data_IF_167239289088
#
_entry.id   IF_167239289088
#
_cell.length_a   1.000
_cell.length_b   1.000
_cell.length_c   1.000
_cell.angle_alpha   90.00
_cell.angle_beta   90.00
_cell.angle_gamma   90.00
#
_symmetry.space_group_name_H-M   'P 1'
#
loop_
_entity.id
_entity.type
_entity.pdbx_description
1 polymer ?
#
# COMPACT_ATOMS: atom_id res chain seq x y z
N UNK A 1 38.52 -20.83 20.51
CA UNK A 1 38.14 -20.20 19.26
C UNK A 1 37.03 -19.90 18.96
N UNK A 2 35.77 -19.43 20.20
CA UNK A 2 34.55 -19.43 19.74
C UNK A 2 33.94 -18.36 19.02
N UNK A 3 34.25 -18.18 17.50
CA UNK A 3 32.91 -17.03 17.18
C UNK A 3 31.69 -17.74 16.66
N UNK A 4 31.30 -17.63 17.69
CA UNK A 4 29.66 -17.34 17.83
C UNK A 4 29.36 -16.45 16.61
N UNK A 5 29.09 -17.11 15.65
CA UNK A 5 28.68 -16.35 14.04
C UNK A 5 27.05 -15.92 14.71
N UNK A 6 27.04 -14.82 15.63
CA UNK A 6 25.73 -14.30 16.03
C UNK A 6 24.87 -14.64 14.50
N UNK A 7 23.75 -15.02 15.00
CA UNK A 7 22.94 -15.63 14.02
C UNK A 7 22.04 -14.33 13.69
N UNK A 8 22.70 -13.65 12.95
CA UNK A 8 21.87 -12.01 12.64
C UNK A 8 20.41 -12.40 11.77
N UNK A 9 19.40 -11.96 13.17
CA UNK A 9 18.08 -11.98 13.07
C UNK A 9 18.09 -11.35 11.62
N UNK A 10 17.02 -12.20 10.70
CA UNK A 10 16.60 -11.22 9.68
C UNK A 10 15.57 -10.18 9.80
N UNK A 11 16.12 -9.31 10.76
CA UNK A 11 15.25 -8.09 11.32
C UNK A 11 14.95 -7.04 9.95
N UNK A 12 14.05 -7.44 9.49
CA UNK A 12 12.84 -6.99 8.43
C UNK A 12 13.82 -6.15 6.78
N UNK A 13 13.57 -7.66 6.33
CA UNK A 13 14.23 -7.41 5.46
C UNK A 13 13.54 -5.97 4.11
N UNK A 14 14.03 -5.40 3.64
CA UNK A 14 13.30 -4.58 2.98
C UNK A 14 12.33 -4.98 1.99
N UNK A 15 12.90 -6.29 1.44
CA UNK A 15 12.07 -7.05 0.42
C UNK A 15 10.78 -7.35 0.70
N UNK A 16 10.68 -7.73 2.32
CA UNK A 16 8.90 -7.67 2.94
C UNK A 16 8.19 -6.67 2.77
N UNK A 17 8.85 -5.43 3.10
CA UNK A 17 8.04 -4.49 2.92
C UNK A 17 7.87 -4.08 1.64
N UNK A 18 8.77 -4.30 0.79
CA UNK A 18 8.32 -3.94 -0.99
C UNK A 18 7.43 -4.74 -1.58
N UNK A 19 7.06 -5.90 -0.83
CA UNK A 19 5.97 -7.11 -1.02
C UNK A 19 4.99 -6.80 -0.49
N UNK A 20 4.93 -6.31 0.57
CA UNK A 20 3.64 -5.44 1.26
C UNK A 20 3.10 -4.15 0.45
N UNK A 21 4.18 -3.05 -0.06
CA UNK A 21 3.77 -1.91 -0.72
C UNK A 21 2.93 -2.40 -2.07
N UNK A 22 3.92 -3.55 -3.08
CA UNK A 22 3.05 -3.79 -4.39
C UNK A 22 2.01 -4.59 -3.83
N UNK A 23 1.93 -5.46 -3.02
CA UNK A 23 0.15 -6.20 -2.62
C UNK A 23 -1.23 -4.99 -2.57
N UNK A 24 -0.29 -3.43 -1.65
CA UNK A 24 -1.18 -2.45 -1.29
C UNK A 24 -1.32 -1.41 -2.66
N UNK A 25 -0.64 -1.99 -3.32
CA UNK A 25 -0.73 -0.88 -4.76
C UNK A 25 -2.03 -1.74 -5.47
N UNK A 26 -1.55 -3.28 -5.78
CA UNK A 26 -2.41 -3.79 -6.35
C UNK A 26 -3.99 -4.10 -6.02
N UNK A 27 -3.97 -4.33 -4.59
CA UNK A 27 -5.29 -3.96 -3.77
C UNK A 27 -6.05 -2.64 -4.56
N UNK A 28 -5.29 -2.10 -4.32
CA UNK A 28 -6.26 -0.23 -4.47
C UNK A 28 -6.42 -0.16 -5.83
N UNK A 29 -5.48 -0.45 -6.96
CA UNK A 29 -5.77 -0.52 -8.32
C UNK A 29 -7.24 -1.43 -8.70
N UNK A 30 -7.41 -2.97 -7.97
CA UNK A 30 -8.45 -3.58 -8.09
C UNK A 30 -9.41 -3.09 -7.63
N UNK A 31 -9.77 -2.60 -6.65
CA UNK A 31 -10.81 -1.76 -5.43
C UNK A 31 -11.12 -0.70 -6.54
N UNK A 32 -10.26 0.13 -7.46
CA UNK A 32 -10.52 1.35 -8.25
C UNK A 32 -11.29 0.88 -9.63
N UNK A 33 -10.72 -0.05 -10.10
CA UNK A 33 -11.46 -0.78 -11.35
C UNK A 33 -12.64 -0.79 -11.45
N UNK A 34 -13.48 -0.79 -10.12
CA UNK A 34 -15.33 -0.13 -10.41
C UNK A 34 -15.70 -1.58 -10.37
N UNK A 35 -15.08 -2.57 -10.47
CA UNK A 35 -15.75 -4.24 -10.71
C UNK A 35 -15.85 -4.95 -9.22
N UNK A 36 -15.22 -3.96 -8.22
CA UNK A 36 -14.54 -4.58 -6.59
C UNK A 36 -16.25 -5.15 -5.80
N UNK A 37 -16.60 -6.13 -5.77
CA UNK A 37 -17.90 -6.35 -5.01
C UNK A 37 -17.36 -6.77 -3.57
N UNK A 38 -18.90 -6.85 -2.37
CA UNK A 38 -18.54 -6.63 -0.90
C UNK A 38 -17.42 -8.21 -0.67
N UNK A 39 -17.18 -9.04 -0.93
CA UNK A 39 -16.50 -10.32 -1.04
C UNK A 39 -14.91 -9.84 -1.06
N UNK A 40 -14.62 -9.12 -2.02
CA UNK A 40 -13.39 -8.07 -2.28
C UNK A 40 -12.96 -7.26 -1.21
N UNK A 41 -14.10 -6.34 -0.89
CA UNK A 41 -13.52 -5.81 -0.03
C UNK A 41 -13.09 -6.68 1.92
N UNK A 42 -13.90 -7.54 1.52
CA UNK A 42 -14.03 -8.01 2.83
C UNK A 42 -12.48 -8.78 2.73
N UNK A 43 -12.61 -9.73 1.51
CA UNK A 43 -10.76 -10.09 1.58
C UNK A 43 -9.57 -9.02 1.44
N UNK A 44 -9.87 -7.82 1.54
CA UNK A 44 -9.09 -6.63 1.49
C UNK A 44 -9.18 -6.58 2.80
N UNK A 45 -9.61 -6.30 3.68
CA UNK A 45 -10.02 -6.15 5.20
C UNK A 45 -8.77 -6.85 6.15
N UNK A 46 -9.50 -8.21 5.58
CA UNK A 46 -8.56 -9.38 6.01
C UNK A 46 -6.95 -9.11 5.45
N UNK A 47 -6.85 -9.02 4.62
CA UNK A 47 -5.82 -8.67 3.95
C UNK A 47 -4.49 -7.91 4.74
N UNK A 48 -5.33 -6.48 5.26
CA UNK A 48 -4.77 -5.65 6.19
C UNK A 48 -4.41 -6.29 7.50
N UNK A 49 -5.73 -7.00 7.61
CA UNK A 49 -5.38 -7.12 9.42
C UNK A 49 -4.40 -8.30 9.96
N UNK A 50 -3.43 -8.85 8.44
CA UNK A 50 -3.10 -10.15 8.94
C UNK A 50 -1.51 -9.12 9.11
N UNK A 51 -1.22 -8.29 9.36
CA UNK A 51 -0.01 -7.26 10.42
C UNK A 51 -0.36 -5.78 9.79
N UNK A 52 0.26 -5.26 11.41
CA UNK A 52 0.38 -4.00 10.85
C UNK A 52 0.87 -2.90 10.21
N UNK A 53 1.74 -3.77 9.20
CA UNK A 53 2.77 -3.34 8.12
C UNK A 53 1.90 -2.95 6.72
N UNK A 54 0.65 -4.59 6.60
CA UNK A 54 -0.05 -4.07 5.75
C UNK A 54 -1.37 -3.01 5.78
N UNK A 55 -1.88 -2.86 6.79
CA UNK A 55 -2.10 -1.68 6.99
C UNK A 55 -1.22 -0.45 6.82
N UNK A 56 0.02 -0.13 7.22
CA UNK A 56 0.51 1.53 7.22
C UNK A 56 0.54 1.18 5.46
N UNK A 57 1.06 0.64 4.72
CA UNK A 57 1.32 0.41 3.23
C UNK A 57 0.05 0.81 2.31
N UNK A 58 -1.26 0.31 2.62
CA UNK A 58 -2.65 0.74 2.35
C UNK A 58 -3.00 1.91 3.01
N UNK A 59 -2.40 2.67 4.19
CA UNK A 59 -2.43 4.23 4.47
C UNK A 59 -1.36 5.29 3.42
N UNK A 60 -0.15 4.86 3.60
CA UNK A 60 0.43 5.19 3.02
C UNK A 60 0.32 5.78 0.87
N UNK A 61 -0.40 4.31 0.53
CA UNK A 61 -0.35 4.33 -1.27
C UNK A 61 -1.97 5.06 -0.56
N UNK A 62 -3.11 4.55 -0.36
CA UNK A 62 -3.83 5.94 -0.66
C UNK A 62 -3.72 7.15 -0.46
N UNK A 63 -3.43 7.45 0.62
CA UNK A 63 -2.45 8.93 0.83
C UNK A 63 -1.58 9.69 -0.40
N UNK A 64 -0.86 8.93 -0.77
CA UNK A 64 -0.68 9.61 -2.16
C UNK A 64 -1.50 9.02 -3.21
N UNK A 65 -2.58 8.09 -3.14
CA UNK A 65 -3.66 8.66 -3.71
C UNK A 65 -4.34 9.72 -4.54
N UNK A 66 -4.69 10.28 -2.78
CA UNK A 66 -5.77 11.42 -2.46
C UNK A 66 -4.78 12.17 -2.75
N UNK A 67 -3.19 12.48 -2.46
CA UNK A 67 -2.54 13.52 -3.50
C UNK A 67 -2.72 13.84 -4.54
N UNK A 68 -2.49 12.64 -5.55
CA UNK A 68 -2.25 12.24 -7.10
C UNK A 68 -3.87 12.59 -7.42
N UNK A 69 -4.78 12.75 -6.48
CA UNK A 69 -6.08 13.72 -7.27
C UNK A 69 -6.27 14.54 -6.92
N UNK A 70 -5.98 15.26 -5.40
CA UNK A 70 -6.17 16.56 -5.28
C UNK A 70 -5.07 17.43 -6.32
N UNK A 71 -3.52 16.96 -6.91
CA UNK A 71 -2.65 17.30 -8.15
C UNK A 71 -4.00 17.36 -9.59
N UNK A 72 -4.17 16.47 -9.73
CA UNK A 72 -5.02 15.86 -11.03
C UNK A 72 -6.52 17.17 -11.21
N UNK A 73 -7.11 17.71 -9.97
CA UNK A 73 -8.01 18.62 -9.82
C UNK A 73 -7.69 20.21 -9.88
N UNK A 74 -5.91 20.29 -10.11
CA UNK A 74 -5.62 21.80 -10.24
C UNK A 74 -5.16 22.04 -11.22
N UNK A 75 -5.20 21.10 -12.18
CA UNK A 75 -5.25 21.90 -13.80
C UNK A 75 -6.76 21.99 -14.50
N UNK A 76 -7.41 22.22 -13.19
CA UNK A 76 -8.82 22.70 -14.40
C UNK A 76 -9.47 23.88 -13.83
N UNK A 77 -8.18 24.70 -13.89
CA UNK A 77 -8.51 26.48 -13.50
C UNK A 77 -9.27 26.67 -15.04
N UNK A 78 -10.19 27.72 -15.04
CA UNK A 78 -11.35 27.73 -16.21
C UNK A 78 -9.97 29.06 -16.97
N UNK A 79 -9.50 28.66 -17.92
CA UNK A 79 -8.73 30.04 -18.65
C UNK A 79 -10.09 30.72 -19.45
N UNK A 80 -10.47 32.12 -18.20
CA UNK A 80 -12.17 32.55 -18.87
C UNK A 80 -11.07 34.00 -18.80
N UNK A 81 -10.84 34.56 -20.32
CA UNK A 81 -10.42 36.08 -20.63
C UNK A 81 -9.05 36.02 -20.73
#
# INVERSE_FOLDING_TARGET
MGVEMTRSQPDHLPAADEAVRDGAVRWLLWLRAGDASAAEFDAFERWCAQSRRHADAVYDVMWLWALLGMLGTQDGGPIVH
#
